data_IF_954798835592
#
_entry.id   IF_954798835592
#
_cell.length_a   1.000
_cell.length_b   1.000
_cell.length_c   1.000
_cell.angle_alpha   90.00
_cell.angle_beta   90.00
_cell.angle_gamma   90.00
#
_symmetry.space_group_name_H-M   'P 1'
#
loop_
_entity.id
_entity.type
_entity.pdbx_description
1 polymer ?
#
# COMPACT_ATOMS: atom_id res chain seq x y z
N UNK A 1 -13.39 2.52 -4.70
CA UNK A 1 -12.26 3.58 -4.39
C UNK A 1 -12.04 4.46 -5.86
N UNK A 2 -12.19 4.48 -6.79
CA UNK A 2 -12.12 5.36 -7.70
C UNK A 2 -12.75 6.20 -8.13
N UNK A 3 -14.36 6.16 -8.09
CA UNK A 3 -15.52 6.80 -8.29
C UNK A 3 -15.27 7.71 -6.35
N UNK A 4 -14.75 7.52 -5.53
CA UNK A 4 -14.82 8.08 -4.22
C UNK A 4 -14.03 9.13 -4.45
N UNK A 5 -13.11 8.89 -5.34
CA UNK A 5 -11.60 9.55 -5.56
C UNK A 5 -12.24 11.09 -6.39
N UNK A 6 -12.54 10.65 -7.16
CA UNK A 6 -13.50 11.24 -8.39
C UNK A 6 -14.75 12.46 -7.61
N UNK A 7 -15.18 11.42 -6.69
CA UNK A 7 -16.58 12.01 -6.04
C UNK A 7 -15.74 13.55 -4.91
N UNK A 8 -14.53 13.33 -4.39
CA UNK A 8 -14.06 13.67 -3.14
C UNK A 8 -12.24 14.01 -3.58
N UNK A 9 -12.72 14.78 -4.87
CA UNK A 9 -11.22 15.77 -5.29
C UNK A 9 -10.80 16.91 -4.34
N UNK A 10 -11.98 17.56 -4.02
CA UNK A 10 -11.72 18.51 -2.64
C UNK A 10 -11.06 18.46 -1.60
N UNK A 11 -11.28 16.89 -1.44
CA UNK A 11 -10.86 16.33 -0.29
C UNK A 11 -9.37 15.40 -0.46
N UNK A 12 -9.29 15.16 -1.34
CA UNK A 12 -7.47 14.95 -1.73
C UNK A 12 -7.04 14.16 -0.72
N UNK A 13 -6.76 14.87 0.21
CA UNK A 13 -6.15 14.52 1.90
C UNK A 13 -7.03 13.37 2.05
N UNK A 14 -8.21 13.55 2.74
CA UNK A 14 -9.00 12.62 3.25
C UNK A 14 -8.95 11.23 2.31
N UNK A 15 -9.10 11.39 1.38
CA UNK A 15 -8.98 10.01 0.09
C UNK A 15 -7.74 9.29 -0.09
N UNK A 16 -6.82 10.40 0.34
CA UNK A 16 -5.55 9.58 0.34
C UNK A 16 -5.38 8.34 1.58
N UNK A 17 -5.48 9.12 2.85
CA UNK A 17 -5.36 8.71 4.16
C UNK A 17 -6.32 7.49 3.85
N UNK A 18 -7.74 7.04 3.40
CA UNK A 18 -8.27 6.26 3.16
C UNK A 18 -7.76 5.47 2.16
N UNK A 19 -7.25 5.73 1.10
CA UNK A 19 -5.92 4.74 0.23
C UNK A 19 -4.78 3.95 1.13
N UNK A 20 -4.24 4.79 1.90
CA UNK A 20 -3.09 4.78 2.94
C UNK A 20 -3.64 3.16 3.78
N UNK A 21 -5.02 3.66 4.33
CA UNK A 21 -5.59 2.72 5.65
C UNK A 21 -5.86 1.31 4.52
N UNK A 22 -6.31 1.64 3.61
CA UNK A 22 -6.60 0.17 2.71
C UNK A 22 -5.30 -0.75 2.34
N UNK A 23 -4.20 -0.05 2.25
CA UNK A 23 -2.88 -0.56 1.75
C UNK A 23 -2.35 -1.13 3.32
N UNK A 24 -2.62 -0.75 4.43
CA UNK A 24 -2.51 -1.03 5.85
C UNK A 24 -3.71 -2.33 6.24
N UNK A 25 -4.50 -2.25 6.14
CA UNK A 25 -5.46 -3.44 6.17
C UNK A 25 -4.75 -4.64 5.04
N UNK A 26 -4.38 -4.60 3.87
CA UNK A 26 -3.86 -5.56 3.28
C UNK A 26 -2.51 -6.29 3.85
N UNK A 27 -1.94 -5.34 4.60
CA UNK A 27 -0.47 -5.75 5.14
C UNK A 27 -0.99 -7.21 6.48
N UNK A 28 -1.37 -7.74 6.79
CA UNK A 28 -1.96 -8.96 7.41
C UNK A 28 -1.78 -10.42 5.93
N UNK A 29 -2.28 -9.92 4.85
CA UNK A 29 -2.40 -10.83 3.97
C UNK A 29 0.07 -11.05 3.49
N UNK A 30 0.83 -10.19 3.87
CA UNK A 30 1.93 -10.61 3.78
C UNK A 30 2.45 -11.73 4.50
N UNK A 31 1.78 -12.07 5.67
CA UNK A 31 2.15 -13.00 6.49
C UNK A 31 1.41 -14.38 6.10
N UNK A 32 0.14 -14.07 5.94
CA UNK A 32 -1.21 -15.28 5.34
C UNK A 32 -1.28 -15.84 4.27
N UNK A 33 -0.10 -14.81 3.13
CA UNK A 33 -0.65 -15.71 1.85
C UNK A 33 0.75 -15.13 0.66
N UNK A 34 1.95 -14.52 1.23
CA UNK A 34 3.30 -14.43 0.81
C UNK A 34 2.66 -13.09 -0.35
N UNK A 35 2.22 -12.30 0.32
CA UNK A 35 1.72 -10.87 -0.96
C UNK A 35 3.09 -9.96 -0.61
N UNK A 36 3.36 -9.97 -1.44
CA UNK A 36 4.75 -9.13 -1.42
C UNK A 36 4.40 -7.78 -1.80
N UNK A 37 5.23 -6.47 -1.96
CA UNK A 37 5.11 -5.20 -2.28
C UNK A 37 4.73 -4.87 -3.59
N UNK A 38 5.27 -5.54 -4.43
CA UNK A 38 5.15 -5.62 -5.73
C UNK A 38 4.01 -5.94 -6.71
N UNK A 39 2.95 -6.22 -5.68
CA UNK A 39 1.73 -6.90 -6.15
C UNK A 39 1.06 -5.57 -6.10
N UNK A 40 1.11 -3.90 -5.86
CA UNK A 40 1.20 -3.01 -5.98
C UNK A 40 1.93 -2.40 -7.36
N UNK A 41 2.71 -2.60 -7.77
CA UNK A 41 3.26 -2.15 -9.19
C UNK A 41 2.45 -3.01 -10.14
N UNK A 42 2.36 -4.25 -10.50
CA UNK A 42 1.74 -4.80 -10.99
C UNK A 42 0.02 -4.58 -11.04
N UNK A 43 -0.31 -3.86 -10.24
CA UNK A 43 -1.53 -2.96 -9.94
C UNK A 43 -1.55 -1.75 -10.94
N UNK A 44 -0.45 -1.31 -10.25
CA UNK A 44 0.01 -0.07 -11.37
C UNK A 44 -0.10 -0.09 -12.87
N UNK A 45 0.69 -0.99 -13.13
CA UNK A 45 0.91 -1.97 -14.37
C UNK A 45 -0.47 -1.79 -14.97
N UNK A 46 -1.50 -2.57 -14.71
CA UNK A 46 -2.68 -2.96 -15.40
C UNK A 46 -3.76 -2.07 -15.11
N UNK A 47 -3.50 -1.52 -14.58
CA UNK A 47 -3.78 -0.19 -14.69
C UNK A 47 -4.07 0.80 -15.54
N UNK A 48 -2.50 0.90 -15.76
CA UNK A 48 -2.41 2.00 -16.41
C UNK A 48 -2.47 1.63 -18.44
N UNK A 49 -2.28 -0.15 -18.39
CA UNK A 49 -2.58 -0.50 -20.33
C UNK A 49 -4.02 -0.37 -20.28
N UNK A 50 -5.34 -0.64 -18.97
CA UNK A 50 -7.11 -0.47 -19.37
C UNK A 50 -7.04 1.01 -19.61
N UNK A 51 -6.16 1.54 -19.20
CA UNK A 51 -7.10 3.29 -19.19
C UNK A 51 -6.16 4.20 -19.85
N UNK A 52 -4.93 3.35 -20.64
CA UNK A 52 -4.05 4.23 -21.78
C UNK A 52 -4.67 3.95 -22.86
N UNK A 53 -5.60 2.89 -23.25
CA UNK A 53 -6.50 2.10 -24.57
C UNK A 53 -7.87 2.98 -23.93
N UNK A 54 -8.39 3.54 -23.47
CA UNK A 54 -9.65 4.11 -23.58
C UNK A 54 -9.79 5.73 -24.47
N UNK A 55 -10.42 5.26 -25.52
CA UNK A 55 -10.71 6.54 -26.16
C UNK A 55 -10.44 7.97 -25.17
N UNK A 56 -11.68 8.17 -24.20
CA UNK A 56 -11.13 9.52 -23.80
C UNK A 56 -10.23 10.03 -23.01
N UNK A 57 -9.28 9.12 -22.97
CA UNK A 57 -7.85 8.88 -22.10
C UNK A 57 -6.94 9.24 -23.11
N UNK A 58 -7.22 8.92 -24.50
CA UNK A 58 -5.78 8.89 -26.12
C UNK A 58 -6.58 10.13 -26.32
N UNK A 59 -7.47 10.69 -26.39
CA UNK A 59 -7.86 11.90 -27.33
C UNK A 59 -7.46 13.36 -26.42
N UNK A 60 -7.10 12.83 -25.36
CA UNK A 60 -7.05 13.96 -24.76
C UNK A 60 -5.69 13.97 -23.69
N UNK A 61 -4.47 14.65 -24.27
CA UNK A 61 -2.80 14.35 -23.81
C UNK A 61 -3.00 14.64 -22.25
N UNK A 62 -4.14 15.67 -21.56
CA UNK A 62 -4.07 16.42 -20.55
C UNK A 62 -4.73 15.09 -19.38
N UNK A 63 -5.67 14.77 -20.02
CA UNK A 63 -6.59 13.31 -19.68
C UNK A 63 -5.15 11.99 -19.42
N UNK A 64 -4.80 11.94 -20.26
CA UNK A 64 -3.73 10.92 -20.22
C UNK A 64 -2.50 11.06 -19.10
N UNK A 65 -2.13 12.12 -18.94
CA UNK A 65 -1.16 13.07 -17.42
C UNK A 65 -1.74 12.97 -16.06
N UNK A 66 -3.36 12.95 -16.27
CA UNK A 66 -3.80 13.21 -15.03
C UNK A 66 -4.19 11.98 -14.53
N UNK A 67 -4.41 10.88 -15.39
CA UNK A 67 -4.79 9.26 -15.18
C UNK A 67 -3.74 8.62 -14.58
N UNK A 68 -2.22 9.24 -15.16
CA UNK A 68 -0.45 8.47 -14.63
C UNK A 68 -0.67 9.14 -13.10
N UNK A 69 -1.13 10.48 -13.10
CA UNK A 69 -0.54 11.07 -11.68
C UNK A 69 -1.45 10.27 -10.54
N UNK A 70 -2.77 10.21 -11.28
CA UNK A 70 -3.57 9.60 -10.31
C UNK A 70 -3.43 8.04 -10.13
N UNK A 71 -2.89 7.51 -10.60
CA UNK A 71 -2.52 5.74 -10.76
C UNK A 71 -1.60 5.78 -9.82
N UNK A 72 -0.34 6.25 -10.14
CA UNK A 72 0.74 6.80 -9.56
C UNK A 72 0.38 6.67 -7.77
N UNK A 73 -0.46 8.23 -7.36
CA UNK A 73 -0.72 8.21 -6.02
C UNK A 73 -1.23 7.50 -5.27
N UNK A 74 -2.32 6.58 -6.06
CA UNK A 74 -2.82 5.29 -5.32
C UNK A 74 -2.20 3.82 -4.92
N UNK A 75 -1.62 3.64 -5.94
CA UNK A 75 -0.16 2.80 -5.67
C UNK A 75 0.61 2.86 -5.34
N UNK A 76 1.20 3.88 -4.77
CA UNK A 76 2.12 4.86 -4.14
C UNK A 76 1.55 4.66 -2.55
N UNK A 77 0.63 5.29 -2.23
CA UNK A 77 -0.03 5.03 -1.43
C UNK A 77 -0.64 3.87 -0.38
N UNK A 78 -0.74 3.40 -1.52
CA UNK A 78 -1.31 1.46 -0.99
C UNK A 78 -0.05 0.60 -0.79
N UNK A 79 1.14 0.80 -1.40
CA UNK A 79 2.73 0.43 -1.00
C UNK A 79 2.74 1.06 0.27
N UNK A 80 2.89 2.36 0.57
CA UNK A 80 3.42 2.89 1.59
C UNK A 80 2.52 2.33 2.88
N UNK A 81 1.07 2.31 2.93
CA UNK A 81 0.13 1.88 4.05
C UNK A 81 0.48 0.47 4.24
N UNK A 82 0.90 -0.42 3.14
CA UNK A 82 1.29 -1.89 3.56
C UNK A 82 2.48 -1.96 4.15
N UNK A 83 3.47 -1.55 3.70
CA UNK A 83 5.20 -1.55 4.06
C UNK A 83 5.09 -0.94 5.13
N UNK A 84 4.56 -0.02 5.57
CA UNK A 84 4.63 0.61 6.91
C UNK A 84 3.88 -0.36 7.82
N UNK A 85 2.91 -0.97 7.63
CA UNK A 85 1.97 -1.79 8.68
C UNK A 85 2.73 -3.02 9.01
N UNK A 86 3.53 -3.72 7.19
CA UNK A 86 3.95 -5.21 7.98
C UNK A 86 5.23 -4.84 8.45
N UNK A 87 6.35 -3.54 8.64
CA UNK A 87 6.93 -3.47 9.30
C UNK A 87 6.90 -3.13 10.38
N UNK A 88 5.90 -2.74 10.94
CA UNK A 88 5.04 -2.85 12.40
C UNK A 88 5.48 -4.39 13.23
N UNK A 89 4.43 -5.18 12.25
CA UNK A 89 4.93 -6.74 12.71
C UNK A 89 5.86 -7.41 12.92
N UNK A 90 7.07 -7.16 11.72
CA UNK A 90 8.48 -7.53 12.21
C UNK A 90 9.06 -6.89 13.36
N UNK A 91 8.69 -5.60 13.75
CA UNK A 91 9.18 -5.62 14.91
C UNK A 91 9.08 -5.82 16.18
N UNK A 92 7.46 -6.26 15.86
CA UNK A 92 6.92 -6.46 17.32
C UNK A 92 7.60 -7.97 17.79
N UNK A 93 7.35 -8.87 16.84
CA UNK A 93 7.97 -10.13 16.64
C UNK A 93 9.69 -10.06 16.85
N UNK A 94 10.37 -9.21 16.47
CA UNK A 94 11.99 -9.18 17.00
C UNK A 94 11.93 -8.97 18.64
N UNK A 95 11.56 -8.25 18.98
CA UNK A 95 11.37 -7.33 20.08
C UNK A 95 11.18 -8.33 21.36
N UNK A 96 10.03 -9.14 20.68
CA UNK A 96 9.41 -10.42 21.71
C UNK A 96 10.71 -11.59 21.75
N UNK A 97 10.70 -11.80 20.57
CA UNK A 97 12.73 -13.37 20.55
C UNK A 97 13.17 -12.19 21.44
N UNK A 98 13.84 -10.93 21.32
CA UNK A 98 14.66 -10.22 22.08
C UNK A 98 14.57 -10.34 23.67
N UNK A 99 12.90 -10.12 24.22
CA UNK A 99 12.98 -10.65 25.26
C UNK A 99 12.53 -11.86 25.83
N UNK A 100 12.45 -13.02 24.77
CA UNK A 100 12.48 -14.09 25.12
C UNK A 100 13.76 -14.65 25.64
N UNK A 101 14.63 -14.11 24.74
CA UNK A 101 16.38 -14.52 25.19
C UNK A 101 16.74 -13.98 26.01
N UNK A 102 16.29 -12.97 26.70
CA UNK A 102 16.76 -11.81 27.71
C UNK A 102 16.14 -13.03 28.79
N UNK A 103 15.24 -13.24 28.86
CA UNK A 103 14.58 -14.03 29.92
C UNK A 103 15.27 -15.47 29.82
N UNK A 104 15.37 -15.83 28.76
CA UNK A 104 16.71 -17.06 28.85
C UNK A 104 17.35 -16.90 29.67
N UNK A 105 18.37 -15.98 29.14
CA UNK A 105 19.64 -15.98 29.29
C UNK A 105 19.46 -16.12 30.89
N UNK A 106 18.66 -14.80 31.54
CA UNK A 106 18.87 -14.79 33.16
C UNK A 106 18.28 -15.82 33.65
N UNK A 107 17.33 -16.66 33.35
CA UNK A 107 17.23 -18.28 33.77
C UNK A 107 17.96 -18.97 34.28
N UNK A 108 18.85 -18.99 32.91
CA UNK A 108 20.49 -20.24 32.96
C UNK A 108 21.45 -19.56 33.79
N UNK A 109 21.64 -18.28 33.96
CA UNK A 109 22.19 -17.74 35.09
C UNK A 109 22.11 -17.74 36.25
N UNK A 110 21.05 -18.42 36.52
CA UNK A 110 20.29 -18.54 37.94
C UNK A 110 20.80 -19.99 38.62
#
# INVERSE_FOLDING_TARGET
>A
MFNDIVQNVDRLGEVIDRIRRLGQAHAHLSQACLFHPDIWDRLGETLMEKFSTHDAVQKTREAGKAWRIIIATITGELRYGFVSKARSYTRYILLLLLLLLLLLYSVLRC
#
